data_IF_055674172194
#
_entry.id   IF_055674172194
#
_cell.length_a   1.000
_cell.length_b   1.000
_cell.length_c   1.000
_cell.angle_alpha   90.00
_cell.angle_beta   90.00
_cell.angle_gamma   90.00
#
_symmetry.space_group_name_H-M   'P 1'
#
loop_
_entity.id
_entity.type
_entity.pdbx_description
1 polymer ?
#
# COMPACT_ATOMS: atom_id res chain seq x y z
N UNK A 1 -30.04 12.45 -6.07
CA UNK A 1 -29.01 13.27 -6.90
C UNK A 1 -27.80 13.64 -6.39
N UNK A 2 -27.95 14.37 -5.48
CA UNK A 2 -26.30 14.89 -4.58
C UNK A 2 -26.08 13.39 -3.70
N UNK A 3 -26.55 12.97 -3.44
CA UNK A 3 -26.47 11.40 -2.07
C UNK A 3 -25.82 10.45 -3.18
N UNK A 4 -26.15 10.22 -4.84
CA UNK A 4 -25.45 9.60 -5.82
C UNK A 4 -23.89 9.91 -6.00
N UNK A 5 -23.74 11.22 -6.11
CA UNK A 5 -22.72 11.86 -6.39
C UNK A 5 -21.73 11.90 -5.17
N UNK A 6 -22.21 11.84 -4.21
CA UNK A 6 -21.18 12.31 -2.81
C UNK A 6 -20.90 10.35 -2.96
N UNK A 7 -21.73 9.41 -3.31
CA UNK A 7 -20.73 8.05 -3.63
C UNK A 7 -19.78 7.72 -4.13
N UNK A 8 -20.36 7.98 -5.45
CA UNK A 8 -18.97 8.39 -6.79
C UNK A 8 -18.07 8.47 -6.69
N UNK A 9 -17.91 10.42 -6.02
CA UNK A 9 -16.94 11.00 -5.85
C UNK A 9 -15.84 9.95 -4.46
N UNK A 10 -16.38 9.67 -3.41
CA UNK A 10 -16.08 9.35 -2.23
C UNK A 10 -15.24 7.75 -2.42
N UNK A 11 -16.15 6.98 -3.30
CA UNK A 11 -15.57 5.55 -3.82
C UNK A 11 -14.71 5.87 -4.86
N UNK A 12 -14.14 6.60 -5.66
CA UNK A 12 -13.14 7.19 -6.62
C UNK A 12 -12.09 7.42 -5.39
N UNK A 13 -12.62 8.27 -4.82
CA UNK A 13 -11.14 8.92 -3.59
C UNK A 13 -10.57 8.04 -2.85
N UNK A 14 -11.68 6.83 -2.59
CA UNK A 14 -11.27 5.75 -1.60
C UNK A 14 -10.40 4.61 -2.44
N UNK A 15 -10.93 4.35 -3.58
CA UNK A 15 -10.28 3.26 -4.28
C UNK A 15 -9.35 3.67 -5.67
N UNK A 16 -9.39 4.76 -6.04
CA UNK A 16 -8.77 5.84 -6.82
C UNK A 16 -9.49 5.57 -8.36
N UNK A 17 -10.41 4.37 -8.85
CA UNK A 17 -11.00 3.93 -10.06
C UNK A 17 -12.21 2.90 -9.26
N UNK A 18 -13.30 2.75 -9.76
CA UNK A 18 -14.42 2.32 -9.26
C UNK A 18 -15.01 2.00 -10.53
N UNK A 19 -15.46 0.79 -10.65
CA UNK A 19 -16.54 0.56 -11.76
C UNK A 19 -18.00 0.72 -11.57
N UNK A 20 -18.42 0.75 -12.70
CA UNK A 20 -20.27 1.43 -12.44
C UNK A 20 -21.09 0.41 -11.20
N UNK A 21 -20.74 -0.69 -11.64
CA UNK A 21 -21.52 -1.67 -10.98
C UNK A 21 -21.49 -2.23 -9.08
N UNK A 22 -19.63 -1.61 -9.49
CA UNK A 22 -19.50 -1.39 -7.81
C UNK A 22 -19.81 -0.22 -7.40
N UNK A 23 -19.95 0.77 -7.88
CA UNK A 23 -21.19 1.92 -6.87
C UNK A 23 -22.24 1.18 -6.56
N UNK A 24 -22.76 0.47 -8.03
CA UNK A 24 -24.70 -0.04 -7.30
C UNK A 24 -24.27 -0.45 -5.87
N UNK A 25 -23.46 -1.64 -6.21
CA UNK A 25 -23.46 -2.24 -5.04
C UNK A 25 -23.33 -1.94 -4.02
N UNK A 26 -21.91 -1.09 -3.56
CA UNK A 26 -21.78 -0.09 -2.26
C UNK A 26 -23.39 0.75 -2.07
N UNK A 27 -23.79 1.08 -3.05
CA UNK A 27 -24.57 2.48 -2.89
C UNK A 27 -26.28 1.50 -2.17
N UNK A 28 -26.33 0.25 -3.01
CA UNK A 28 -27.59 -0.70 -2.50
C UNK A 28 -27.57 -1.42 -0.92
N UNK A 29 -26.10 -1.72 -1.05
CA UNK A 29 -26.14 -2.59 0.33
C UNK A 29 -26.16 -1.49 1.80
N UNK A 30 -25.62 -0.04 1.24
CA UNK A 30 -26.05 0.58 2.19
C UNK A 30 -27.05 1.84 2.63
N UNK A 31 -28.14 1.57 1.34
CA UNK A 31 -29.36 2.27 1.42
C UNK A 31 -30.83 1.51 1.67
N UNK A 32 -31.82 1.94 2.04
CA UNK A 32 -32.94 1.43 1.48
C UNK A 32 -33.52 1.93 0.14
N UNK A 33 -33.01 2.42 -0.65
CA UNK A 33 -33.48 2.56 -1.64
C UNK A 33 -32.57 2.11 -2.76
N UNK A 34 -33.07 1.64 -3.88
CA UNK A 34 -32.18 1.05 -4.79
C UNK A 34 -31.69 1.54 -5.84
N UNK A 35 -30.81 1.85 -6.33
CA UNK A 35 -30.34 2.46 -7.43
C UNK A 35 -30.11 1.49 -8.86
N UNK A 36 -30.68 1.54 -9.86
CA UNK A 36 -30.43 0.83 -10.92
C UNK A 36 -29.26 1.29 -11.83
N UNK A 37 -28.74 0.88 -12.58
CA UNK A 37 -27.81 1.02 -13.23
C UNK A 37 -27.83 2.14 -14.43
N UNK A 38 -28.51 2.18 -14.60
CA UNK A 38 -29.16 2.34 -15.93
C UNK A 38 -29.40 4.05 -15.44
N UNK A 39 -29.06 4.91 -14.20
CA UNK A 39 -29.04 6.22 -13.55
C UNK A 39 -27.18 6.37 -13.90
N UNK A 40 -26.97 5.31 -13.55
CA UNK A 40 -24.94 5.67 -13.34
C UNK A 40 -25.20 5.79 -15.20
N UNK A 41 -25.35 5.25 -16.01
CA UNK A 41 -25.44 5.62 -17.62
C UNK A 41 -25.73 6.75 -17.82
N UNK A 42 -26.45 7.50 -17.54
CA UNK A 42 -27.18 8.65 -17.93
C UNK A 42 -26.20 9.53 -17.55
N UNK A 43 -25.29 9.37 -15.69
CA UNK A 43 -24.31 10.58 -15.35
C UNK A 43 -23.02 9.96 -16.45
N UNK A 44 -22.63 9.22 -16.79
CA UNK A 44 -21.79 8.37 -17.53
C UNK A 44 -21.77 9.45 -19.15
N UNK A 45 -22.85 9.79 -19.74
CA UNK A 45 -22.84 9.96 -20.78
C UNK A 45 -23.18 11.48 -20.79
N UNK A 46 -23.64 11.97 -19.70
CA UNK A 46 -23.61 13.52 -18.85
C UNK A 46 -23.13 13.79 -17.82
N UNK A 47 -21.59 13.88 -17.83
CA UNK A 47 -21.46 14.16 -16.38
C UNK A 47 -21.48 15.40 -15.49
N UNK A 48 -21.82 15.44 -14.34
CA UNK A 48 -22.38 16.99 -13.40
C UNK A 48 -21.54 17.25 -13.43
N UNK A 49 -21.10 18.25 -13.36
CA UNK A 49 -19.63 19.35 -13.39
C UNK A 49 -18.88 18.89 -11.90
N UNK A 50 -19.78 18.78 -11.11
CA UNK A 50 -19.62 18.65 -9.52
C UNK A 50 -18.31 17.26 -9.76
N UNK A 51 -18.21 16.38 -10.60
CA UNK A 51 -17.62 15.11 -10.55
C UNK A 51 -16.06 16.10 -11.11
N UNK A 52 -15.74 16.62 -12.19
CA UNK A 52 -14.89 17.30 -12.50
C UNK A 52 -14.22 18.21 -11.00
N UNK A 53 -15.01 18.82 -10.95
CA UNK A 53 -14.65 19.94 -9.42
C UNK A 53 -14.30 18.69 -8.66
N UNK A 54 -13.87 17.52 -8.22
CA UNK A 54 -13.78 16.49 -7.30
C UNK A 54 -12.97 15.82 -8.28
N UNK A 55 -12.34 15.99 -9.23
CA UNK A 55 -11.25 14.80 -10.05
C UNK A 55 -11.73 13.90 -10.44
N UNK A 56 -12.58 13.67 -10.43
CA UNK A 56 -13.46 11.97 -10.93
C UNK A 56 -13.87 12.11 -12.64
N UNK A 57 -12.78 11.94 -13.36
CA UNK A 57 -12.93 11.30 -14.62
C UNK A 57 -13.98 10.23 -15.06
N UNK A 58 -14.23 9.92 -16.18
CA UNK A 58 -15.10 8.62 -16.82
C UNK A 58 -14.17 8.51 -17.88
N UNK A 59 -14.02 6.84 -17.95
CA UNK A 59 -13.61 5.95 -18.71
C UNK A 59 -13.73 4.63 -18.74
N UNK A 60 -14.35 4.83 -19.60
CA UNK A 60 -15.36 3.67 -20.31
C UNK A 60 -16.54 3.27 -19.51
N UNK A 61 -16.78 2.22 -18.74
CA UNK A 61 -17.44 2.04 -17.79
C UNK A 61 -16.94 2.57 -16.28
N UNK A 62 -16.07 2.88 -15.64
CA UNK A 62 -15.39 3.47 -14.84
C UNK A 62 -15.70 4.98 -13.78
N UNK A 63 -15.85 5.28 -13.11
CA UNK A 63 -15.35 6.72 -12.59
C UNK A 63 -13.92 6.23 -11.97
N UNK A 64 -13.07 7.63 -12.52
CA UNK A 64 -11.51 7.45 -12.14
C UNK A 64 -10.99 8.92 -11.34
N UNK A 65 -9.99 8.53 -10.75
CA UNK A 65 -9.40 9.90 -9.92
C UNK A 65 -8.56 10.12 -11.33
N UNK A 66 -8.52 11.46 -11.04
CA UNK A 66 -7.82 12.28 -12.27
C UNK A 66 -6.35 12.36 -12.75
N UNK A 67 -5.93 11.74 -11.46
CA UNK A 67 -4.35 11.76 -11.32
C UNK A 67 -4.11 10.04 -11.93
N UNK A 68 -4.90 9.30 -12.15
CA UNK A 68 -5.01 8.07 -12.50
C UNK A 68 -4.69 8.05 -14.11
N UNK A 69 -5.36 9.35 -14.64
CA UNK A 69 -5.43 9.40 -16.48
C UNK A 69 -3.91 10.06 -16.32
N UNK A 70 -4.20 10.96 -15.74
CA UNK A 70 -2.57 12.02 -16.13
C UNK A 70 -1.35 11.45 -16.19
N UNK A 71 -0.82 10.06 -15.37
CA UNK A 71 0.09 9.34 -15.28
C UNK A 71 -0.10 8.60 -16.24
N UNK A 72 -1.23 8.06 -16.95
CA UNK A 72 -1.32 6.65 -17.66
C UNK A 72 -1.42 5.60 -17.24
N UNK A 73 -2.23 5.43 -15.64
CA UNK A 73 -2.02 4.37 -14.77
C UNK A 73 -2.82 3.40 -15.02
N UNK A 74 -4.13 3.56 -15.60
CA UNK A 74 -5.48 2.74 -15.13
C UNK A 74 -5.22 1.13 -15.34
N UNK A 75 -4.72 0.85 -16.32
CA UNK A 75 -4.45 -0.42 -16.82
C UNK A 75 -3.37 -1.11 -15.70
N UNK A 76 -2.33 -0.12 -15.07
CA UNK A 76 -1.70 -0.88 -14.13
C UNK A 76 -2.43 -0.89 -12.76
N UNK A 77 -3.31 -0.29 -12.51
CA UNK A 77 -4.05 -0.22 -11.16
C UNK A 77 -5.07 -1.18 -11.62
N UNK A 78 -5.62 -1.56 -12.39
CA UNK A 78 -6.34 -2.82 -12.87
C UNK A 78 -5.78 -4.02 -12.59
N UNK A 79 -4.74 -4.05 -12.86
CA UNK A 79 -3.84 -5.45 -12.60
C UNK A 79 -3.28 -5.60 -11.64
N UNK A 80 -3.09 -4.79 -10.25
CA UNK A 80 -2.82 -4.43 -9.00
C UNK A 80 -3.74 -4.89 -7.90
N UNK A 81 -4.71 -4.46 -8.54
CA UNK A 81 -6.21 -4.53 -7.68
C UNK A 81 -6.56 -5.93 -7.73
N UNK A 82 -6.44 -6.93 -8.91
CA UNK A 82 -7.24 -8.27 -9.81
C UNK A 82 -6.95 -8.76 -8.26
N UNK A 83 -8.08 -9.53 -7.94
CA UNK A 83 -8.36 -10.80 -7.34
C UNK A 83 -8.64 -10.11 -5.33
N UNK A 84 -7.97 -8.84 -5.58
CA UNK A 84 -8.45 -8.05 -3.69
C UNK A 84 -9.37 -7.72 -3.80
N UNK A 85 -10.15 -8.14 -2.52
CA UNK A 85 -11.50 -8.00 -2.33
C UNK A 85 -11.27 -5.79 -2.04
N UNK A 86 -12.83 -5.84 -1.69
CA UNK A 86 -12.62 -4.18 -1.70
C UNK A 86 -13.33 -4.04 -0.42
N UNK A 87 -12.55 -2.99 0.44
CA UNK A 87 -12.70 -2.29 1.82
C UNK A 87 -13.92 -1.09 1.57
N UNK A 88 -15.18 -2.19 2.12
CA UNK A 88 -16.50 -1.10 2.10
C UNK A 88 -16.47 -0.83 3.71
N UNK A 89 -15.59 0.88 4.11
CA UNK A 89 -16.13 1.19 4.80
C UNK A 89 -18.26 0.72 5.32
N UNK A 90 -18.08 2.03 6.77
CA UNK A 90 -19.58 2.44 6.95
C UNK A 90 -20.06 3.20 6.33
N UNK A 91 -21.43 3.73 6.22
CA UNK A 91 -21.41 4.73 5.22
C UNK A 91 -21.40 5.83 5.62
N UNK A 92 -20.84 6.40 6.70
CA UNK A 92 -20.59 7.87 7.38
C UNK A 92 -19.59 7.65 7.01
N UNK A 93 -18.66 6.65 7.78
CA UNK A 93 -17.26 6.77 7.34
C UNK A 93 -16.31 7.21 5.53
N UNK A 94 -17.42 6.35 4.49
CA UNK A 94 -17.16 6.27 3.16
C UNK A 94 -17.46 7.53 2.89
N UNK A 95 -18.72 8.54 3.59
CA UNK A 95 -19.01 9.67 3.12
C UNK A 95 -17.68 10.78 3.35
N UNK A 96 -16.91 10.81 4.57
CA UNK A 96 -15.92 11.64 4.71
C UNK A 96 -14.71 11.42 3.33
N UNK A 97 -14.83 10.51 2.51
CA UNK A 97 -13.93 11.03 1.62
C UNK A 97 -14.30 11.31 0.20
N UNK A 98 -15.51 12.07 0.47
CA UNK A 98 -15.79 13.33 -0.17
C UNK A 98 -14.89 14.54 -0.12
N UNK A 99 -14.61 14.54 0.81
CA UNK A 99 -13.49 15.87 1.00
C UNK A 99 -12.39 15.62 0.25
N UNK A 100 -11.76 15.75 -0.64
CA UNK A 100 -10.44 15.72 -1.35
C UNK A 100 -9.04 15.31 -0.44
N UNK A 101 -9.07 16.08 0.79
CA UNK A 101 -7.87 15.89 1.20
C UNK A 101 -8.29 15.26 2.81
N UNK A 102 -9.51 14.89 2.66
CA UNK A 102 -9.32 13.42 3.76
C UNK A 102 -8.91 12.19 3.92
N UNK A 103 -8.42 12.07 5.06
CA UNK A 103 -7.12 10.71 5.34
C UNK A 103 -7.91 9.93 6.81
N UNK A 104 -7.99 9.02 6.81
CA UNK A 104 -8.09 8.11 8.36
C UNK A 104 -6.86 8.37 9.00
N UNK A 105 -7.03 9.19 10.49
CA UNK A 105 -6.30 9.65 11.17
C UNK A 105 -6.27 8.49 12.27
N UNK A 106 -5.25 7.62 11.98
CA UNK A 106 -5.00 6.46 12.52
C UNK A 106 -4.26 6.51 13.68
N UNK A 107 -3.90 5.26 14.84
CA UNK A 107 -2.89 5.23 15.77
C UNK A 107 -1.82 5.38 15.59
N UNK A 108 -1.09 4.98 14.26
CA UNK A 108 0.03 4.81 14.03
C UNK A 108 0.65 6.23 13.43
N UNK A 109 -0.16 7.06 12.91
CA UNK A 109 -0.31 8.60 12.43
C UNK A 109 -0.43 9.26 13.80
N UNK A 110 -0.79 9.13 14.65
CA UNK A 110 -1.08 9.92 15.85
C UNK A 110 0.32 9.36 17.05
N UNK A 111 0.94 8.09 16.63
CA UNK A 111 2.18 7.64 17.14
C UNK A 111 3.39 8.49 16.23
N UNK A 112 3.32 8.60 15.42
CA UNK A 112 4.49 9.05 14.51
C UNK A 112 4.84 10.83 15.16
N UNK A 113 3.34 11.44 14.71
CA UNK A 113 2.18 12.67 15.38
C UNK A 113 3.60 13.00 16.49
N UNK A 114 3.18 12.23 17.48
CA UNK A 114 3.49 11.98 18.85
C UNK A 114 4.89 12.44 19.07
N UNK A 115 5.22 11.52 18.64
CA UNK A 115 6.77 11.04 18.35
C UNK A 115 7.65 12.28 18.15
N UNK A 116 7.48 13.45 16.71
CA UNK A 116 8.14 14.08 16.01
C UNK A 116 8.08 15.18 17.18
N UNK A 117 6.46 15.68 17.06
CA UNK A 117 5.95 16.82 17.97
C UNK A 117 7.76 16.62 19.14
N UNK A 118 7.37 15.94 19.66
CA UNK A 118 8.39 15.72 21.19
C UNK A 118 9.92 15.52 20.85
N UNK A 119 9.91 14.62 19.76
CA UNK A 119 11.77 14.75 20.01
C UNK A 119 12.27 15.43 18.47
N UNK A 120 11.19 15.65 17.52
CA UNK A 120 12.03 16.25 16.71
C UNK A 120 11.64 17.77 16.42
N UNK A 121 10.26 18.14 17.36
CA UNK A 121 10.36 19.53 16.68
C UNK A 121 9.95 20.39 18.12
N UNK A 122 11.06 19.60 19.10
CA UNK A 122 10.00 20.40 20.63
C UNK A 122 9.37 20.91 20.76
N UNK A 123 8.24 20.05 21.03
CA UNK A 123 6.70 20.85 20.86
C UNK A 123 5.93 21.70 20.15
N UNK A 124 6.77 21.80 18.56
CA UNK A 124 6.41 22.83 17.59
C UNK A 124 4.85 21.81 16.95
N UNK A 125 3.85 21.42 17.40
CA UNK A 125 2.84 20.87 16.82
C UNK A 125 2.32 21.13 15.14
N UNK A 126 2.60 22.16 15.15
CA UNK A 126 2.36 22.87 13.95
C UNK A 126 3.26 22.50 12.52
N UNK A 127 4.58 22.10 12.95
CA UNK A 127 5.73 21.79 12.23
C UNK A 127 5.37 20.36 11.97
N UNK A 128 5.32 19.42 13.32
CA UNK A 128 4.73 18.55 13.27
C UNK A 128 3.64 17.72 12.49
N UNK A 129 2.45 18.34 12.67
CA UNK A 129 1.53 18.35 11.97
C UNK A 129 1.67 18.33 10.15
N UNK A 130 2.46 19.44 9.62
CA UNK A 130 2.58 19.47 8.52
C UNK A 130 3.83 18.39 7.88
N UNK A 131 4.62 17.97 8.38
CA UNK A 131 5.77 16.72 8.37
C UNK A 131 4.79 15.72 8.15
N UNK A 132 3.49 14.97 9.18
CA UNK A 132 2.89 14.22 9.37
C UNK A 132 1.89 13.97 7.98
N UNK A 133 1.46 14.62 7.60
CA UNK A 133 0.34 15.13 6.56
C UNK A 133 1.11 14.84 5.25
N UNK A 134 2.44 15.56 5.37
CA UNK A 134 3.33 15.13 3.76
C UNK A 134 3.61 13.82 3.38
N UNK A 135 4.17 12.84 4.78
CA UNK A 135 4.43 11.63 5.09
C UNK A 135 2.88 10.82 4.69
N UNK A 136 1.87 10.84 5.25
CA UNK A 136 0.76 10.34 4.80
C UNK A 136 0.53 10.55 3.63
N UNK A 137 0.51 11.54 2.84
CA UNK A 137 0.14 11.55 1.53
C UNK A 137 1.27 10.45 0.78
N UNK A 138 2.47 10.39 1.26
CA UNK A 138 3.47 9.47 0.66
C UNK A 138 2.63 7.86 0.87
N UNK A 139 2.47 7.53 2.16
CA UNK A 139 2.29 6.36 2.52
C UNK A 139 1.00 6.11 1.80
N UNK A 140 0.11 7.34 1.11
CA UNK A 140 -1.24 6.79 0.51
C UNK A 140 -1.32 6.88 -0.88
N UNK A 141 -0.15 7.25 -1.52
CA UNK A 141 0.22 7.82 -3.01
C UNK A 141 1.76 7.36 -3.58
N UNK A 142 1.99 6.48 -3.75
CA UNK A 142 3.45 5.76 -4.61
C UNK A 142 4.65 6.09 -3.49
N UNK A 143 4.15 5.25 -2.35
CA UNK A 143 5.38 5.33 -1.02
C UNK A 143 6.72 4.92 -1.16
N UNK A 144 7.59 6.02 -1.39
CA UNK A 144 8.78 6.00 -1.81
C UNK A 144 9.40 6.08 -0.24
N UNK A 145 10.66 5.26 0.13
CA UNK A 145 11.31 5.98 1.41
C UNK A 145 12.56 7.31 1.08
N UNK A 146 12.39 6.96 -0.44
CA UNK A 146 13.33 8.41 -0.99
C UNK A 146 12.69 9.70 -0.91
N UNK A 147 11.52 10.03 -0.81
CA UNK A 147 10.49 11.01 -1.13
C UNK A 147 10.34 10.77 0.65
N UNK A 148 10.34 10.13 1.15
CA UNK A 148 10.15 10.54 2.76
C UNK A 148 11.41 11.51 3.49
N UNK A 149 12.53 10.90 2.92
CA UNK A 149 13.78 11.43 3.26
C UNK A 149 13.78 13.15 2.72
N UNK A 150 13.43 12.78 1.05
CA UNK A 150 13.54 14.18 0.65
C UNK A 150 12.00 15.10 1.84
N UNK A 151 11.51 14.96 2.15
CA UNK A 151 10.22 15.41 2.95
C UNK A 151 10.83 15.69 4.10
N UNK A 152 11.72 15.01 4.69
CA UNK A 152 12.32 15.29 6.13
C UNK A 152 13.51 16.39 5.60
N UNK A 153 14.05 16.20 4.60
CA UNK A 153 15.44 17.81 4.06
C UNK A 153 13.99 18.63 4.04
N UNK A 154 13.22 19.00 3.30
CA UNK A 154 12.85 19.86 3.14
C UNK A 154 11.99 20.51 4.62
N UNK A 155 11.26 19.95 5.11
CA UNK A 155 11.09 19.88 6.33
C UNK A 155 12.24 20.87 7.63
N UNK A 156 13.43 20.73 7.14
CA UNK A 156 14.64 21.08 7.78
C UNK A 156 14.49 19.94 8.95
N UNK A 157 14.20 18.78 9.56
CA UNK A 157 14.20 17.77 10.15
C UNK A 157 16.18 17.49 10.43
N UNK A 158 15.73 17.99 11.70
CA UNK A 158 17.47 17.45 11.96
C UNK A 158 17.69 16.46 12.98
N UNK A 159 18.31 15.31 12.17
CA UNK A 159 18.72 14.20 13.33
C UNK A 159 19.52 14.00 14.19
N UNK A 160 19.40 13.97 15.16
CA UNK A 160 21.01 13.82 16.12
C UNK A 160 21.27 12.55 15.98
N UNK A 161 20.94 11.66 15.81
CA UNK A 161 21.45 10.20 15.80
C UNK A 161 20.43 9.43 15.07
N UNK A 162 21.42 8.33 14.43
CA UNK A 162 21.27 6.92 13.33
C UNK A 162 20.16 6.21 14.43
N UNK A 163 19.88 5.97 15.66
CA UNK A 163 18.29 5.79 16.58
C UNK A 163 17.84 6.57 16.69
N UNK A 164 17.79 7.63 16.17
CA UNK A 164 16.36 8.58 16.29
C UNK A 164 15.89 8.55 14.74
N UNK A 165 16.48 8.27 14.09
CA UNK A 165 15.95 8.25 12.07
C UNK A 165 15.44 6.61 12.21
N UNK A 166 16.12 5.56 13.04
CA UNK A 166 15.66 4.17 13.08
C UNK A 166 14.15 4.20 13.36
N UNK A 167 14.16 5.07 14.25
CA UNK A 167 12.92 5.54 15.43
C UNK A 167 11.75 6.17 14.68
N UNK A 168 12.33 7.25 13.73
CA UNK A 168 10.76 7.33 12.94
C UNK A 168 10.69 6.61 11.58
N UNK A 169 11.92 6.00 10.94
CA UNK A 169 11.57 4.81 9.80
C UNK A 169 10.52 4.14 10.29
N UNK A 170 10.73 3.51 11.65
CA UNK A 170 10.13 2.73 12.10
C UNK A 170 8.95 3.11 12.09
N UNK A 171 8.44 4.66 12.76
CA UNK A 171 7.04 4.70 12.33
C UNK A 171 6.09 5.50 11.35
N UNK A 172 6.94 6.02 10.33
CA UNK A 172 6.67 5.82 8.89
C UNK A 172 6.13 4.57 8.29
N UNK A 173 6.97 3.47 8.94
CA UNK A 173 6.72 2.40 8.09
C UNK A 173 5.57 1.51 8.46
N UNK A 174 5.18 1.76 10.13
CA UNK A 174 4.25 1.41 10.51
C UNK A 174 2.65 2.37 10.40
N UNK A 175 2.99 3.42 9.82
CA UNK A 175 2.02 4.53 9.21
C UNK A 175 1.68 3.58 7.87
N UNK A 176 2.92 3.50 6.63
CA UNK A 176 2.72 3.41 5.96
C UNK A 176 1.54 1.73 5.41
N UNK A 177 2.53 0.80 6.23
CA UNK A 177 1.29 -0.38 6.30
C UNK A 177 0.23 -0.57 6.89
N UNK A 178 -0.41 0.47 7.20
CA UNK A 178 -2.02 0.88 8.19
C UNK A 178 -2.46 1.79 7.26
N UNK A 179 -2.34 2.76 5.88
CA UNK A 179 -2.69 3.77 5.60
C UNK A 179 -3.58 2.97 4.18
N UNK A 180 -4.85 3.30 3.58
CA UNK A 180 -5.17 2.85 2.54
C UNK A 180 -4.78 3.37 1.82
N UNK A 181 -4.27 2.77 0.50
CA UNK A 181 -4.34 2.50 -0.93
C UNK A 181 -5.21 1.96 -1.84
N UNK A 182 -4.72 2.70 -3.23
CA UNK A 182 -6.01 2.38 -4.44
C UNK A 182 -5.55 0.93 -4.82
N UNK A 183 -4.10 0.60 -4.87
CA UNK A 183 -3.86 -0.83 -5.06
C UNK A 183 -4.54 -2.12 -4.80
N UNK A 184 -4.86 -2.12 -3.35
CA UNK A 184 -5.29 -3.11 -2.65
C UNK A 184 -6.90 -2.58 -2.48
N UNK A 185 -7.52 -1.89 -3.23
CA UNK A 185 -9.44 -1.40 -3.28
C UNK A 185 -9.34 -0.95 -2.02
N UNK A 186 -8.71 0.09 -1.84
CA UNK A 186 -9.11 1.31 -0.05
C UNK A 186 -8.81 -0.10 0.64
N UNK A 187 -7.70 -1.44 0.71
CA UNK A 187 -7.46 -2.07 2.45
C UNK A 187 -6.28 -1.53 2.27
N UNK A 188 -5.98 -1.35 3.67
CA UNK A 188 -4.58 -1.18 4.34
C UNK A 188 -3.15 -2.25 3.83
N UNK A 189 -2.05 -2.49 3.45
CA UNK A 189 -1.32 -3.56 3.13
C UNK A 189 -1.38 -4.34 4.34
N UNK A 190 -1.57 -4.34 5.51
CA UNK A 190 -1.63 -5.10 6.82
C UNK A 190 -2.69 -6.12 6.39
N UNK A 191 -3.84 -5.49 6.27
CA UNK A 191 -5.58 -6.27 5.97
C UNK A 191 -5.26 -7.05 4.81
N UNK A 192 -4.48 -6.74 3.58
CA UNK A 192 -4.27 -7.60 2.82
C UNK A 192 -3.53 -8.97 3.24
N UNK A 193 -2.38 -8.74 4.03
CA UNK A 193 -1.66 -9.67 4.82
C UNK A 193 -2.08 -10.25 5.46
N UNK A 194 -2.73 -9.65 6.44
CA UNK A 194 -3.59 -10.73 7.57
C UNK A 194 -4.42 -11.48 7.30
N UNK A 195 -5.46 -11.21 5.66
CA UNK A 195 -6.37 -11.98 5.45
C UNK A 195 -6.04 -12.74 4.70
N UNK A 196 -5.04 -12.65 3.75
CA UNK A 196 -4.30 -13.10 1.85
C UNK A 196 -3.17 -13.57 2.08
N UNK A 197 -2.57 -12.87 3.02
CA UNK A 197 -0.84 -13.12 2.73
C UNK A 197 -0.47 -14.44 4.23
N UNK A 198 -1.18 -14.11 5.16
CA UNK A 198 -0.81 -15.13 6.55
C UNK A 198 -1.43 -16.44 6.49
N UNK A 199 -2.30 -16.50 5.74
CA UNK A 199 -2.98 -18.31 5.78
C UNK A 199 -1.99 -18.85 4.87
N UNK A 200 -1.28 -18.65 3.92
CA UNK A 200 -0.49 -19.10 2.68
C UNK A 200 0.76 -18.81 3.04
N UNK A 201 1.47 -18.52 4.60
CA UNK A 201 2.92 -18.60 5.30
C UNK A 201 3.19 -20.21 5.70
N UNK A 202 4.16 -20.67 5.63
CA UNK A 202 4.27 -21.93 6.03
C UNK A 202 5.01 -21.88 7.12
N UNK A 203 4.83 -22.18 8.45
CA UNK A 203 5.55 -21.89 10.02
C UNK A 203 6.86 -22.33 9.68
N UNK A 204 7.42 -21.31 10.45
CA UNK A 204 8.43 -20.96 10.67
C UNK A 204 8.85 -22.68 11.56
N UNK A 205 10.32 -22.96 10.22
CA UNK A 205 10.76 -24.25 11.03
C UNK A 205 11.26 -24.45 12.11
N UNK A 206 11.24 -25.55 13.22
CA UNK A 206 11.11 -26.10 14.40
C UNK A 206 12.63 -25.47 14.90
N UNK A 207 13.27 -25.78 14.04
CA UNK A 207 14.90 -25.40 14.56
C UNK A 207 15.45 -24.56 13.35
N UNK A 208 16.14 -23.55 14.10
CA UNK A 208 16.77 -22.72 12.93
C UNK A 208 17.52 -23.14 11.89
N UNK A 209 17.32 -22.71 10.58
CA UNK A 209 17.94 -23.09 9.74
C UNK A 209 19.83 -23.01 9.81
N UNK A 210 20.34 -24.25 10.06
CA UNK A 210 21.69 -24.36 10.80
C UNK A 210 22.61 -24.31 9.11
N UNK A 211 22.58 -22.67 9.10
CA UNK A 211 23.46 -22.49 8.23
C UNK A 211 25.00 -23.31 7.90
N UNK A 212 25.52 -24.42 9.23
CA UNK A 212 26.86 -25.02 9.13
C UNK A 212 26.68 -26.26 8.76
N UNK A 213 25.02 -26.54 8.26
CA UNK A 213 25.01 -27.93 7.89
C UNK A 213 24.31 -27.84 6.50
N UNK A 214 24.80 -26.89 5.55
CA UNK A 214 24.23 -27.10 4.20
C UNK A 214 25.03 -28.24 3.89
N UNK A 215 24.72 -29.22 3.61
CA UNK A 215 25.12 -30.72 3.05
C UNK A 215 25.06 -30.74 1.34
N UNK A 216 26.11 -30.48 1.10
CA UNK A 216 26.36 -30.21 -0.56
C UNK A 216 26.43 -31.75 -1.00
N UNK A 217 25.25 -31.82 -1.64
CA UNK A 217 24.80 -33.25 -1.88
C UNK A 217 25.27 -33.70 -3.14
N UNK A 218 26.34 -34.44 -4.42
CA UNK A 218 26.16 -34.99 -5.40
C UNK A 218 25.00 -35.08 -6.20
N UNK A 219 24.40 -34.31 -7.14
CA UNK A 219 23.16 -34.51 -7.70
C UNK A 219 23.20 -35.85 -8.32
N UNK A 220 23.90 -36.33 -8.56
CA UNK A 220 24.05 -37.96 -9.92
C UNK A 220 24.23 -38.99 -8.86
N UNK A 221 24.69 -38.80 -7.72
CA UNK A 221 24.71 -40.23 -6.43
C UNK A 221 23.97 -39.87 -5.69
N UNK A 222 23.67 -38.64 -4.91
CA UNK A 222 22.63 -38.47 -4.10
C UNK A 222 23.49 -38.50 -2.27
N UNK A 223 24.72 -38.67 -2.84
CA UNK A 223 25.82 -38.74 -1.66
C UNK A 223 26.46 -37.14 -1.55
N UNK A 224 26.72 -37.10 -0.19
CA UNK A 224 27.10 -36.02 1.04
C UNK A 224 28.50 -36.11 0.43
N UNK A 225 28.88 -35.06 -0.08
CA UNK A 225 30.43 -34.62 -0.58
C UNK A 225 31.47 -33.92 0.21
N UNK A 226 32.16 -34.40 1.08
CA UNK A 226 33.25 -34.33 1.75
C UNK A 226 34.14 -33.06 0.89
N UNK A 227 34.61 -32.19 1.99
CA UNK A 227 35.75 -30.92 1.62
C UNK A 227 36.86 -31.29 0.56
N UNK A 228 37.22 -32.40 1.21
CA UNK A 228 38.33 -33.01 0.00
C UNK A 228 37.77 -34.24 -0.88
N UNK A 229 36.48 -34.01 -1.42
CA UNK A 229 36.06 -35.09 -1.79
C UNK A 229 36.49 -34.59 -3.44
N UNK A 230 36.19 -35.12 -4.84
CA UNK A 230 36.26 -34.37 -6.34
C UNK A 230 34.93 -33.86 -6.37
N UNK A 231 35.04 -32.53 -6.67
CA UNK A 231 34.03 -32.02 -6.99
C UNK A 231 33.44 -32.03 -7.94
N UNK A 232 31.89 -32.12 -7.73
CA UNK A 232 30.84 -32.60 -8.47
C UNK A 232 30.44 -32.11 -10.15
N UNK A 233 31.39 -30.78 -10.07
CA UNK A 233 30.66 -30.03 -11.21
C UNK A 233 32.08 -30.81 -12.44
N UNK A 234 32.69 -31.75 -12.17
CA UNK A 234 33.56 -32.23 -13.71
C UNK A 234 35.00 -31.81 -13.41
N UNK A 235 35.31 -30.95 -12.32
CA UNK A 235 36.67 -30.51 -12.99
C UNK A 235 37.77 -31.17 -12.24
N UNK A 236 37.27 -32.42 -11.89
CA UNK A 236 38.63 -32.94 -11.53
C UNK A 236 39.71 -32.56 -10.19
N UNK A 237 39.25 -31.70 -9.44
CA UNK A 237 39.54 -31.07 -8.22
C UNK A 237 39.12 -31.01 -7.01
N UNK A 238 39.54 -31.39 -5.83
CA UNK A 238 38.67 -31.64 -4.75
C UNK A 238 37.82 -30.58 -4.56
N UNK A 239 36.64 -30.84 -4.17
CA UNK A 239 35.18 -29.46 -3.90
C UNK A 239 36.02 -28.38 -2.98
N UNK A 240 37.22 -28.48 -1.83
CA UNK A 240 37.80 -27.42 -1.47
C UNK A 240 38.70 -26.37 -2.01
N UNK A 241 39.28 -26.52 -3.60
CA UNK A 241 39.96 -26.16 -4.31
C UNK A 241 39.25 -25.30 -5.29
N UNK A 242 37.49 -25.94 -5.87
CA UNK A 242 37.14 -25.42 -6.48
C UNK A 242 36.07 -24.44 -6.59
N UNK A 243 34.53 -25.72 -6.36
CA UNK A 243 33.16 -24.75 -6.16
C UNK A 243 33.55 -23.82 -4.81
N UNK A 244 33.92 -24.78 -3.47
CA UNK A 244 33.88 -23.79 -2.30
C UNK A 244 35.15 -22.90 -2.31
N UNK A 245 36.11 -22.68 -3.05
CA UNK A 245 37.64 -22.29 -2.44
C UNK A 245 37.22 -20.91 -3.79
N UNK A 246 36.18 -20.17 -4.07
CA UNK A 246 36.20 -19.26 -5.01
C UNK A 246 35.74 -18.09 -3.88
#
# INVERSE_FOLDING_TARGET
>A
MNKLLDYIISLTHLYGLVHKDKVVEIFNLQNKEKLDVIVLNDIMNNPPEDLANNFVEINGDYFVHETIMEFDDFNEQLKHRKGKPFYIPGQEELLKYKEENYFEVNKQYQALLSYVTKNIFDGNEFAAEMLCEDIQGICQFDFSVQEIFEVFNTRGVDFKSEKQVNKVMQLVMELANNTRIWENNGHTPNEIFEKFGKPNLRPLPANPFEFNKAEIIDFRTGKKVGRNDPCPCGSGKKYKKCCLGK
#
